data_IF_293997995644
#
_entry.id   IF_293997995644
#
_cell.length_a   1.000
_cell.length_b   1.000
_cell.length_c   1.000
_cell.angle_alpha   90.00
_cell.angle_beta   90.00
_cell.angle_gamma   90.00
#
_symmetry.space_group_name_H-M   'P 1'
#
loop_
_entity.id
_entity.type
_entity.pdbx_description
1 polymer ?
#
# COMPACT_ATOMS: atom_id res chain seq x y z
N UNK A 1 -29.00 16.57 -15.27
CA UNK A 1 -28.04 16.23 -16.04
C UNK A 1 -26.75 16.14 -15.47
N UNK A 2 -25.96 17.17 -14.71
CA UNK A 2 -24.70 16.45 -14.18
C UNK A 2 -24.94 15.12 -13.11
N UNK A 3 -25.71 15.37 -12.60
CA UNK A 3 -26.37 13.78 -11.47
C UNK A 3 -26.16 12.38 -12.24
N UNK A 4 -26.88 12.50 -13.33
CA UNK A 4 -27.11 11.53 -14.26
C UNK A 4 -25.90 10.92 -14.97
N UNK A 5 -25.40 12.03 -15.63
CA UNK A 5 -23.80 11.47 -16.01
C UNK A 5 -22.63 11.34 -14.99
N UNK A 6 -23.06 11.37 -13.93
CA UNK A 6 -22.27 11.07 -12.65
C UNK A 6 -22.22 9.49 -12.18
N UNK A 7 -23.75 9.19 -12.21
CA UNK A 7 -24.47 7.68 -11.95
C UNK A 7 -24.00 7.06 -13.33
N UNK A 8 -23.86 7.92 -14.59
CA UNK A 8 -23.77 6.30 -15.85
C UNK A 8 -21.67 6.56 -15.31
N UNK A 9 -20.61 7.24 -14.99
CA UNK A 9 -20.11 7.72 -15.20
C UNK A 9 -19.19 6.67 -14.04
N UNK A 10 -20.02 6.50 -12.79
CA UNK A 10 -19.76 5.21 -11.45
C UNK A 10 -20.51 4.26 -12.48
N UNK A 11 -21.29 3.67 -12.59
CA UNK A 11 -21.92 2.76 -13.23
C UNK A 11 -20.51 1.90 -14.08
N UNK A 12 -20.84 2.58 -15.24
CA UNK A 12 -19.80 2.23 -16.43
C UNK A 12 -18.44 1.88 -16.20
N UNK A 13 -17.70 2.80 -15.08
CA UNK A 13 -16.37 2.71 -14.30
C UNK A 13 -16.86 1.72 -13.22
N UNK A 14 -17.40 1.10 -12.56
CA UNK A 14 -17.33 -0.51 -12.00
C UNK A 14 -17.24 -1.28 -12.81
N UNK A 15 -18.01 -1.30 -14.14
CA UNK A 15 -18.40 -2.34 -15.12
C UNK A 15 -16.77 -2.47 -15.66
N UNK A 16 -16.44 -1.19 -16.23
CA UNK A 16 -14.87 -1.27 -16.97
C UNK A 16 -13.86 -1.81 -16.14
N UNK A 17 -14.01 -1.66 -14.25
CA UNK A 17 -13.09 -1.79 -13.41
C UNK A 17 -13.03 -3.29 -13.61
N UNK A 18 -14.10 -4.21 -13.57
CA UNK A 18 -14.51 -5.73 -13.32
C UNK A 18 -13.92 -6.25 -14.62
N UNK A 19 -14.23 -5.63 -15.70
CA UNK A 19 -13.70 -6.21 -16.99
C UNK A 19 -12.28 -6.35 -17.29
N UNK A 20 -11.43 -5.44 -16.99
CA UNK A 20 -10.09 -5.29 -16.65
C UNK A 20 -9.28 -5.79 -15.78
N UNK A 21 -9.85 -6.61 -14.90
CA UNK A 21 -9.72 -7.51 -13.43
C UNK A 21 -9.49 -8.50 -14.12
N UNK A 22 -10.48 -9.07 -15.09
CA UNK A 22 -11.04 -10.38 -15.31
C UNK A 22 -9.74 -10.57 -16.75
N UNK A 23 -9.34 -9.50 -17.34
CA UNK A 23 -8.86 -9.51 -18.42
C UNK A 23 -7.19 -9.74 -18.34
N UNK A 24 -6.81 -8.90 -17.41
CA UNK A 24 -5.39 -8.65 -16.28
C UNK A 24 -5.16 -10.21 -16.08
N UNK A 25 -6.34 -11.11 -14.98
CA UNK A 25 -5.86 -12.59 -14.41
C UNK A 25 -6.05 -13.37 -16.06
N UNK A 26 -6.48 -13.64 -16.87
CA UNK A 26 -6.33 -14.30 -17.99
C UNK A 26 -4.96 -13.88 -18.96
N UNK A 27 -4.90 -12.55 -19.36
CA UNK A 27 -3.89 -12.33 -19.56
C UNK A 27 -2.55 -12.83 -18.78
N UNK A 28 -2.62 -12.81 -17.45
CA UNK A 28 -1.75 -13.50 -16.61
C UNK A 28 -1.59 -15.25 -16.26
N UNK A 29 -2.53 -16.01 -17.14
CA UNK A 29 -2.79 -17.41 -16.86
C UNK A 29 -2.38 -17.70 -18.33
N UNK A 30 -2.12 -17.28 -19.68
CA UNK A 30 -1.94 -17.19 -20.88
C UNK A 30 -0.60 -17.25 -21.08
N UNK A 31 0.32 -15.77 -20.18
CA UNK A 31 1.12 -15.68 -20.39
C UNK A 31 2.66 -16.36 -19.57
N UNK A 32 3.22 -17.34 -20.11
CA UNK A 32 4.57 -17.87 -19.30
C UNK A 32 5.33 -16.53 -19.30
N UNK A 33 5.72 -15.97 -18.54
CA UNK A 33 6.43 -14.39 -18.04
C UNK A 33 7.48 -14.98 -16.97
N UNK A 34 8.17 -15.02 -17.30
CA UNK A 34 9.54 -15.07 -16.43
C UNK A 34 9.67 -14.33 -15.65
N UNK A 35 9.26 -12.80 -16.07
CA UNK A 35 9.21 -11.48 -15.61
C UNK A 35 8.32 -11.82 -13.85
N UNK A 36 7.16 -12.23 -13.82
CA UNK A 36 6.24 -11.85 -12.91
C UNK A 36 6.48 -12.51 -11.75
N UNK A 37 7.92 -12.88 -11.70
CA UNK A 37 8.39 -13.26 -10.10
C UNK A 37 9.00 -11.82 -9.60
N UNK A 38 9.24 -11.11 -10.37
CA UNK A 38 9.75 -9.74 -10.29
C UNK A 38 8.77 -8.24 -9.74
N UNK A 39 7.79 -9.04 -10.29
CA UNK A 39 6.70 -7.91 -10.42
C UNK A 39 6.32 -7.55 -9.04
N UNK A 40 5.97 -8.57 -7.75
CA UNK A 40 5.77 -7.94 -6.42
C UNK A 40 7.61 -7.16 -5.90
N UNK A 41 8.27 -7.76 -6.37
CA UNK A 41 9.65 -6.86 -6.02
C UNK A 41 9.49 -5.41 -6.38
N UNK A 42 9.77 -5.28 -7.44
CA UNK A 42 9.20 -3.97 -8.12
C UNK A 42 8.26 -2.96 -7.58
N UNK A 43 7.06 -3.80 -7.08
CA UNK A 43 6.05 -2.91 -6.50
C UNK A 43 6.13 -2.37 -5.43
N UNK A 44 7.22 -3.46 -4.30
CA UNK A 44 7.31 -3.38 -3.14
C UNK A 44 8.58 -2.25 -2.97
N UNK A 45 9.31 -2.80 -3.75
CA UNK A 45 10.54 -1.84 -3.95
C UNK A 45 10.38 -0.03 -4.21
N UNK A 46 10.08 0.10 -5.29
CA UNK A 46 9.23 1.35 -5.26
C UNK A 46 8.28 2.60 -4.67
N UNK A 47 7.62 1.60 -3.71
CA UNK A 47 6.59 2.20 -2.67
C UNK A 47 7.80 2.60 -1.44
N UNK A 48 8.57 1.76 -1.19
CA UNK A 48 9.54 1.53 -0.12
C UNK A 48 10.07 3.09 -0.45
N UNK A 49 10.87 3.08 -2.11
CA UNK A 49 11.29 4.56 -2.30
C UNK A 49 10.88 5.71 -2.16
N UNK A 50 9.35 5.70 -2.31
CA UNK A 50 8.58 6.65 -2.30
C UNK A 50 8.31 7.09 -0.66
N UNK A 51 8.03 5.95 0.60
CA UNK A 51 8.32 6.32 1.60
C UNK A 51 9.62 7.04 2.20
N UNK A 52 10.91 5.99 1.60
CA UNK A 52 11.94 6.57 2.25
C UNK A 52 12.45 8.14 1.87
N UNK A 53 12.09 8.24 0.62
CA UNK A 53 12.40 9.60 -0.03
C UNK A 53 11.51 10.63 0.66
N UNK A 54 10.06 10.21 0.54
CA UNK A 54 9.65 11.27 1.75
C UNK A 54 10.17 11.72 3.20
N UNK A 55 11.09 10.87 3.54
CA UNK A 55 12.12 11.14 5.42
C UNK A 55 12.98 12.00 4.73
N UNK A 56 13.29 12.60 4.03
CA UNK A 56 14.57 13.85 3.19
C UNK A 56 13.38 15.00 3.05
N UNK A 57 12.37 15.18 2.74
CA UNK A 57 11.71 16.40 2.72
C UNK A 57 10.72 17.10 3.87
N UNK A 58 10.32 17.84 4.11
CA UNK A 58 10.00 19.04 4.83
C UNK A 58 8.95 18.35 5.55
N UNK A 59 7.69 17.66 4.84
CA UNK A 59 6.79 16.96 5.48
C UNK A 59 7.05 15.71 4.67
N UNK A 60 7.13 14.73 5.84
CA UNK A 60 6.67 12.86 4.97
C UNK A 60 5.37 12.59 4.22
N UNK A 61 5.44 11.47 3.69
CA UNK A 61 4.23 11.16 2.70
C UNK A 61 3.07 11.04 3.56
N UNK A 62 3.10 10.20 5.32
CA UNK A 62 2.10 10.08 6.45
C UNK A 62 1.97 11.48 6.73
N UNK A 63 2.87 12.21 7.19
CA UNK A 63 2.05 14.01 7.21
C UNK A 63 0.95 14.52 6.10
N UNK A 64 1.85 14.24 4.88
CA UNK A 64 0.71 14.49 4.06
C UNK A 64 -0.31 14.20 3.90
N UNK A 65 -0.64 12.81 4.18
CA UNK A 65 -1.98 12.38 4.16
C UNK A 65 -2.59 12.93 4.96
N UNK A 66 -2.01 12.93 6.54
CA UNK A 66 -2.76 13.25 8.08
C UNK A 66 -3.10 14.73 7.48
N UNK A 67 -2.18 15.72 6.93
CA UNK A 67 -2.57 17.19 6.66
C UNK A 67 -4.22 17.32 5.64
N UNK A 68 -3.83 16.47 4.78
CA UNK A 68 -5.20 16.76 4.00
C UNK A 68 -6.58 15.84 4.23
N UNK A 69 -5.93 14.98 5.65
CA UNK A 69 -7.73 14.60 6.22
C UNK A 69 -7.99 15.19 7.35
N UNK A 70 -7.22 15.95 8.23
CA UNK A 70 -7.05 16.65 9.26
C UNK A 70 -7.24 18.38 9.71
N UNK A 71 -6.65 18.72 8.76
CA UNK A 71 -5.74 20.10 8.01
C UNK A 71 -4.50 20.24 9.16
N UNK A 72 -4.20 21.55 9.69
CA UNK A 72 -3.09 21.61 10.53
C UNK A 72 -2.83 20.84 11.29
N UNK A 73 -1.74 20.40 11.47
CA UNK A 73 -0.73 18.85 12.41
C UNK A 73 -0.21 19.66 13.68
N UNK A 74 -0.61 19.52 14.73
CA UNK A 74 0.21 19.81 15.97
C UNK A 74 1.40 19.18 16.16
N UNK A 75 2.52 20.06 16.64
CA UNK A 75 3.75 19.33 16.64
C UNK A 75 3.85 17.91 17.27
N UNK A 76 2.89 17.56 17.96
CA UNK A 76 2.64 15.96 18.72
C UNK A 76 2.18 14.75 17.42
N UNK A 77 1.47 15.48 16.63
CA UNK A 77 1.13 14.78 15.77
C UNK A 77 1.68 14.51 14.61
N UNK A 78 2.90 15.58 14.32
CA UNK A 78 4.09 16.05 13.61
C UNK A 78 5.23 14.63 13.51
N UNK A 79 5.27 14.80 14.86
CA UNK A 79 6.55 13.80 15.99
C UNK A 79 5.97 12.58 15.46
N UNK A 80 4.91 12.34 15.73
CA UNK A 80 4.04 10.69 15.86
C UNK A 80 3.72 10.01 14.06
N UNK A 81 3.75 11.22 13.43
CA UNK A 81 2.95 10.43 12.49
C UNK A 81 5.14 10.64 11.20
N UNK A 82 5.98 11.31 11.15
CA UNK A 82 7.27 11.03 11.01
C UNK A 82 7.65 9.55 11.49
N UNK A 83 7.27 9.18 12.79
CA UNK A 83 7.92 7.76 13.49
C UNK A 83 7.13 6.96 13.13
N UNK A 84 5.80 7.27 12.56
CA UNK A 84 4.99 6.36 11.88
C UNK A 84 5.79 5.60 10.34
N UNK A 85 5.97 6.84 10.05
CA UNK A 85 6.72 6.61 8.29
C UNK A 85 7.81 6.08 8.38
N UNK A 86 8.92 5.92 9.30
CA UNK A 86 10.21 5.05 9.74
C UNK A 86 9.65 3.47 9.86
N UNK A 87 8.69 3.00 10.75
CA UNK A 87 7.86 1.93 11.35
C UNK A 87 7.34 1.50 9.36
N UNK A 88 6.78 2.18 8.98
CA UNK A 88 6.22 1.94 7.58
C UNK A 88 7.49 1.58 6.48
N UNK A 89 8.83 2.36 6.74
CA UNK A 89 9.94 1.69 5.47
C UNK A 89 10.52 0.65 5.99
N UNK A 90 11.03 0.61 7.83
CA UNK A 90 11.15 -0.90 8.14
C UNK A 90 9.58 -2.16 7.56
N UNK A 91 8.79 -1.41 7.79
CA UNK A 91 7.86 -2.71 7.13
C UNK A 91 8.27 -3.33 5.84
N UNK A 92 7.78 -2.05 4.64
CA UNK A 92 7.94 -2.35 3.34
C UNK A 92 9.61 -2.70 3.13
N UNK A 93 10.67 -2.56 3.61
CA UNK A 93 12.00 -2.97 3.03
C UNK A 93 11.89 -4.70 3.83
N UNK A 94 11.24 -5.09 4.93
CA UNK A 94 11.05 -6.34 5.30
C UNK A 94 10.22 -6.81 4.16
N UNK A 95 9.06 -6.62 3.92
CA UNK A 95 8.58 -7.25 2.56
C UNK A 95 9.26 -7.59 1.27
N UNK A 96 9.56 -6.26 0.35
CA UNK A 96 10.80 -6.13 -0.34
C UNK A 96 11.94 -7.36 -0.39
N UNK A 97 12.63 -6.95 1.02
CA UNK A 97 13.28 -8.34 0.93
C UNK A 97 12.71 -9.80 1.56
N UNK A 98 11.98 -9.98 1.62
CA UNK A 98 11.18 -11.13 1.59
C UNK A 98 10.70 -11.76 0.11
N UNK A 99 10.15 -10.78 -0.92
CA UNK A 99 9.82 -11.02 -1.91
C UNK A 99 11.11 -11.82 -2.98
N UNK A 100 11.59 -10.69 -2.15
CA UNK A 100 13.27 -10.88 -3.32
C UNK A 100 13.62 -12.70 -3.26
N UNK A 101 13.64 -12.74 -1.74
CA UNK A 101 13.88 -13.60 -1.36
C UNK A 101 13.21 -15.09 -2.04
N UNK A 102 11.71 -15.00 -2.06
CA UNK A 102 10.92 -16.04 -2.48
C UNK A 102 11.18 -16.18 -4.12
N UNK A 103 11.79 -15.25 -4.69
CA UNK A 103 12.09 -15.55 -5.97
C UNK A 103 13.13 -16.70 -6.11
N UNK A 104 13.96 -16.96 -5.19
CA UNK A 104 14.76 -18.02 -5.97
C UNK A 104 14.53 -19.20 -4.70
N UNK A 105 13.14 -19.59 -4.29
CA UNK A 105 12.39 -20.40 -3.56
C UNK A 105 11.37 -20.87 -5.26
N UNK A 106 10.50 -22.50 -4.88
CA UNK A 106 9.52 -22.79 -5.51
C UNK A 106 8.86 -21.86 -5.59
N UNK A 107 8.35 -22.54 -6.89
CA UNK A 107 7.37 -21.29 -7.17
C UNK A 107 5.32 -21.31 -6.56
N UNK A 108 5.57 -22.57 -5.84
CA UNK A 108 4.44 -22.47 -5.11
C UNK A 108 5.41 -21.55 -3.23
N UNK A 109 5.68 -21.86 -2.88
CA UNK A 109 6.28 -20.85 -1.91
C UNK A 109 6.49 -19.13 -2.41
N UNK A 110 6.79 -19.25 -3.46
CA UNK A 110 6.16 -17.60 -3.77
C UNK A 110 5.07 -17.28 -4.23
N UNK A 111 4.34 -18.07 -4.62
CA UNK A 111 2.94 -17.62 -4.91
C UNK A 111 2.32 -17.68 -3.56
N UNK A 112 2.60 -18.35 -2.63
CA UNK A 112 1.88 -18.38 -1.32
C UNK A 112 2.20 -17.06 -0.25
N UNK A 113 3.63 -16.62 -0.76
CA UNK A 113 4.08 -15.37 0.11
C UNK A 113 3.57 -14.32 -0.31
N UNK A 114 3.78 -14.21 -1.87
CA UNK A 114 3.07 -12.92 -2.78
C UNK A 114 2.02 -13.09 -3.08
N UNK A 115 1.50 -14.10 -2.64
CA UNK A 115 0.24 -13.77 -3.53
C UNK A 115 -1.13 -13.94 -2.18
N UNK A 116 -0.44 -14.56 -0.51
CA UNK A 116 -1.23 -14.16 0.38
C UNK A 116 -0.69 -14.00 1.84
N UNK A 117 0.48 -14.50 2.27
CA UNK A 117 1.10 -13.67 3.05
C UNK A 117 1.41 -12.29 3.03
N UNK A 118 1.97 -12.03 2.01
CA UNK A 118 2.24 -10.43 2.19
C UNK A 118 0.82 -9.58 2.20
N UNK A 119 -0.25 -10.17 1.58
CA UNK A 119 -1.44 -9.26 1.85
C UNK A 119 -1.44 -9.51 3.32
N UNK A 120 -2.29 -10.64 3.73
CA UNK A 120 -2.36 -11.09 5.29
C UNK A 120 -1.39 -10.18 6.39
N UNK A 121 -0.31 -10.11 6.19
CA UNK A 121 0.80 -9.03 7.57
C UNK A 121 0.61 -8.02 7.09
N UNK A 122 0.03 -7.32 5.58
CA UNK A 122 -0.45 -6.05 5.47
C UNK A 122 -1.43 -5.67 6.27
N UNK A 123 -2.54 -6.42 6.40
CA UNK A 123 -3.79 -6.39 6.70
C UNK A 123 -3.55 -6.42 8.84
N UNK A 124 -2.84 -7.19 8.73
CA UNK A 124 -2.51 -7.08 10.06
C UNK A 124 -1.47 -5.78 10.63
N UNK A 125 -0.83 -5.41 9.97
CA UNK A 125 0.08 -3.93 10.26
C UNK A 125 -0.84 -3.01 10.51
N UNK A 126 -1.53 -2.84 9.00
CA UNK A 126 -2.51 -1.68 9.21
C UNK A 126 -3.70 -1.94 10.31
N UNK A 127 -4.06 -2.67 11.11
CA UNK A 127 -5.38 -2.83 12.07
C UNK A 127 -4.29 -2.56 13.19
N UNK A 128 -3.26 -3.05 13.30
CA UNK A 128 -2.17 -2.76 14.62
C UNK A 128 -2.06 -1.19 14.50
N UNK A 129 -1.50 -0.68 13.58
CA UNK A 129 -1.40 0.62 13.29
C UNK A 129 -2.68 1.10 13.56
N UNK A 130 -4.13 1.33 13.06
CA UNK A 130 -5.21 1.88 13.10
C UNK A 130 -5.50 1.78 14.04
N UNK A 131 -5.24 1.16 14.99
CA UNK A 131 -5.74 0.42 16.60
C UNK A 131 -5.09 1.47 17.48
N UNK A 132 -3.75 1.84 17.14
CA UNK A 132 -2.63 2.53 17.64
C UNK A 132 -2.58 4.25 17.12
N UNK A 133 -3.40 4.15 16.10
CA UNK A 133 -3.70 5.96 15.90
C UNK A 133 -5.19 6.19 16.31
N UNK A 134 -6.01 5.62 16.59
CA UNK A 134 -6.93 5.52 16.91
C UNK A 134 -7.04 6.09 18.29
N UNK A 135 -6.25 5.72 19.34
CA UNK A 135 -5.61 5.78 20.67
C UNK A 135 -4.91 6.79 20.80
N UNK A 136 -4.53 7.20 19.69
CA UNK A 136 -3.50 8.72 19.53
C UNK A 136 -4.35 9.78 19.36
N UNK A 137 -5.31 9.61 18.64
CA UNK A 137 -6.04 10.51 18.26
C UNK A 137 -7.14 11.04 19.41
N UNK A 138 -7.74 10.12 20.02
CA UNK A 138 -8.53 10.23 21.57
C UNK A 138 -7.95 10.91 22.62
N UNK A 139 -6.53 10.52 22.43
CA UNK A 139 -5.74 11.32 23.21
C UNK A 139 -5.30 12.92 23.34
N UNK A 140 -5.29 13.45 22.01
CA UNK A 140 -3.94 14.17 21.47
C UNK A 140 -4.84 15.05 20.78
N UNK A 141 -6.09 15.19 20.48
CA UNK A 141 -7.37 16.24 19.79
C UNK A 141 -6.40 16.68 18.62
N UNK A 142 -6.56 15.50 17.62
CA UNK A 142 -6.35 16.53 16.22
C UNK A 142 -7.00 17.39 16.09
#
# INVERSE_FOLDING_TARGET
>A
MLKTLQTLIKKYGFVFSTFFTFAVILIFHFTRFNGLKLYPVAVNFAIFLVFVSSLFQEETIIQKFAKITEGTLSESVKIYTKNLTYIWCVYLFVQFALSVATCFMSDKIWMLYNGFLSYFFLGCFFAIEYTIRTIFRLKNKF
#
